data_IF_752739726563
#
_entry.id   IF_752739726563
#
_cell.length_a   1.000
_cell.length_b   1.000
_cell.length_c   1.000
_cell.angle_alpha   90.00
_cell.angle_beta   90.00
_cell.angle_gamma   90.00
#
_symmetry.space_group_name_H-M   'P 1'
#
loop_
_entity.id
_entity.type
_entity.pdbx_description
1 polymer ?
#
# COMPACT_ATOMS: atom_id res chain seq x y z
N UNK A 1 -30.77 -1.40 13.48
CA UNK A 1 -31.42 -1.91 12.18
C UNK A 1 -32.46 -0.83 12.25
N UNK A 2 -33.61 -0.99 12.96
CA UNK A 2 -34.77 -0.43 12.86
C UNK A 2 -34.77 1.13 12.61
N UNK A 3 -33.54 1.66 12.74
CA UNK A 3 -33.15 3.12 12.49
C UNK A 3 -33.14 3.44 11.07
N UNK A 4 -32.12 3.07 10.41
CA UNK A 4 -31.56 3.31 9.18
C UNK A 4 -33.35 2.84 8.31
N UNK A 5 -33.58 1.56 8.45
CA UNK A 5 -35.05 1.22 7.54
C UNK A 5 -36.44 2.44 8.12
N UNK A 6 -35.96 2.40 9.08
CA UNK A 6 -37.42 3.90 9.13
C UNK A 6 -37.00 5.03 8.64
N UNK A 7 -36.00 5.45 7.88
CA UNK A 7 -35.74 6.73 7.08
C UNK A 7 -35.72 6.09 5.74
N UNK A 8 -35.89 4.85 5.16
CA UNK A 8 -36.55 4.70 4.15
C UNK A 8 -37.56 5.44 3.19
N UNK A 9 -37.76 5.72 2.61
CA UNK A 9 -39.20 6.38 1.78
C UNK A 9 -40.14 5.22 1.62
N UNK A 10 -41.35 5.77 0.78
CA UNK A 10 -42.47 4.41 0.75
C UNK A 10 -42.26 3.63 0.08
N UNK A 11 -41.15 3.91 -1.01
CA UNK A 11 -40.45 2.39 -1.87
C UNK A 11 -39.67 2.06 -1.38
N UNK A 12 -39.31 2.15 0.09
CA UNK A 12 -38.10 1.42 0.36
C UNK A 12 -36.58 1.91 0.22
N UNK A 13 -36.37 3.08 -0.51
CA UNK A 13 -35.28 3.69 -0.95
C UNK A 13 -34.78 3.93 -0.15
N UNK A 14 -33.17 4.12 0.24
CA UNK A 14 -32.43 4.51 1.36
C UNK A 14 -31.43 5.95 0.60
N UNK A 15 -31.87 7.26 0.89
CA UNK A 15 -31.25 8.58 0.49
C UNK A 15 -29.63 8.25 0.89
N UNK A 16 -28.90 9.18 0.00
CA UNK A 16 -27.64 8.97 0.73
C UNK A 16 -27.29 9.82 2.12
N UNK A 17 -28.22 11.07 2.14
CA UNK A 17 -28.34 12.09 3.25
C UNK A 17 -29.48 11.76 3.58
N UNK A 18 -29.66 12.18 4.94
CA UNK A 18 -31.16 12.74 6.07
C UNK A 18 -31.32 14.15 6.19
N UNK A 19 -31.76 15.05 6.68
CA UNK A 19 -32.20 15.84 7.69
C UNK A 19 -32.05 15.13 9.02
N UNK A 20 -30.96 15.57 9.92
CA UNK A 20 -31.23 14.94 11.21
C UNK A 20 -31.41 16.20 12.00
N UNK A 21 -31.75 17.30 11.87
CA UNK A 21 -31.92 18.77 12.61
C UNK A 21 -33.66 18.68 12.81
N UNK A 22 -34.09 19.53 13.41
CA UNK A 22 -35.80 19.93 13.31
C UNK A 22 -36.10 20.75 12.15
N UNK A 23 -37.26 20.41 11.84
CA UNK A 23 -37.86 20.37 10.67
C UNK A 23 -37.42 22.22 10.33
N UNK A 24 -37.44 22.84 8.70
CA UNK A 24 -37.40 23.64 8.28
C UNK A 24 -38.16 24.06 6.90
N UNK A 25 -39.58 23.93 7.02
CA UNK A 25 -40.68 23.57 6.19
C UNK A 25 -40.24 24.75 4.74
N UNK A 26 -39.42 26.24 4.66
CA UNK A 26 -39.39 27.09 3.55
C UNK A 26 -38.33 26.22 3.17
N UNK A 27 -37.04 25.18 3.60
CA UNK A 27 -36.11 24.70 2.73
C UNK A 27 -36.63 23.14 1.97
N UNK A 28 -37.66 22.88 3.07
CA UNK A 28 -37.80 21.68 2.28
C UNK A 28 -37.59 20.43 3.15
N UNK A 29 -36.45 20.90 4.02
CA UNK A 29 -35.77 19.81 4.61
C UNK A 29 -36.61 19.44 6.37
N UNK A 30 -36.84 18.04 6.25
CA UNK A 30 -37.97 17.64 7.22
C UNK A 30 -36.97 16.80 7.93
N UNK A 31 -37.07 16.38 8.94
CA UNK A 31 -36.20 15.27 9.99
C UNK A 31 -36.88 13.62 9.65
N UNK A 32 -35.71 13.24 9.61
CA UNK A 32 -35.21 11.78 8.95
C UNK A 32 -35.96 11.62 7.12
N UNK A 33 -35.90 12.82 6.36
CA UNK A 33 -36.41 12.70 4.86
C UNK A 33 -34.77 13.25 4.11
N UNK A 34 -34.89 13.19 2.85
CA UNK A 34 -33.72 13.30 2.00
C UNK A 34 -33.33 14.84 2.22
N UNK A 35 -32.03 15.00 2.25
CA UNK A 35 -31.34 16.77 2.68
C UNK A 35 -31.22 17.28 1.41
N UNK A 36 -31.91 17.10 0.00
CA UNK A 36 -31.28 17.35 -1.27
C UNK A 36 -30.08 16.54 -1.56
N UNK A 37 -30.32 15.45 -0.96
CA UNK A 37 -29.16 14.27 -1.73
C UNK A 37 -30.16 13.37 -2.62
N UNK A 38 -29.02 12.39 -3.19
CA UNK A 38 -29.63 11.24 -4.27
C UNK A 38 -30.36 10.12 -3.66
N UNK A 39 -31.49 9.65 -4.12
CA UNK A 39 -32.21 8.94 -3.50
C UNK A 39 -33.13 8.28 -4.88
N UNK A 40 -32.79 6.93 -5.33
CA UNK A 40 -32.16 5.78 -4.47
C UNK A 40 -30.47 6.28 -4.59
N UNK A 41 -29.86 6.16 -3.87
CA UNK A 41 -27.97 5.86 -3.83
C UNK A 41 -27.70 4.61 -3.72
N UNK A 42 -27.36 3.93 -4.78
CA UNK A 42 -26.94 1.93 -4.64
C UNK A 42 -26.19 2.23 -3.53
N UNK A 43 -25.25 3.35 -3.38
CA UNK A 43 -24.31 2.66 -2.22
C UNK A 43 -24.57 2.61 -0.88
N UNK A 44 -26.19 3.32 -0.73
CA UNK A 44 -26.23 2.97 0.94
C UNK A 44 -27.03 2.03 0.45
N UNK A 45 -27.40 1.49 -0.03
CA UNK A 45 -28.21 0.07 -0.24
C UNK A 45 -27.33 -0.74 0.14
N UNK A 46 -26.27 -1.19 -0.49
CA UNK A 46 -25.42 -1.97 -0.62
C UNK A 46 -24.15 -2.10 0.92
N UNK A 47 -24.51 -0.72 1.55
CA UNK A 47 -23.87 -0.80 3.08
C UNK A 47 -24.92 -1.57 3.93
N UNK A 48 -25.94 -0.94 3.62
CA UNK A 48 -27.25 -1.26 4.28
C UNK A 48 -27.00 -3.00 4.52
N UNK A 49 -27.12 -3.62 2.91
CA UNK A 49 -27.50 -4.95 2.66
C UNK A 49 -25.86 -5.86 3.79
N UNK A 50 -24.47 -5.14 3.65
CA UNK A 50 -23.50 -5.43 4.46
C UNK A 50 -23.89 -5.92 5.95
N UNK A 51 -24.59 -4.49 6.35
CA UNK A 51 -24.53 -4.34 7.67
C UNK A 51 -25.07 -5.21 8.23
N UNK A 52 -26.40 -5.61 7.39
CA UNK A 52 -27.38 -6.72 7.77
C UNK A 52 -26.87 -8.03 7.92
N UNK A 53 -25.92 -8.28 6.87
CA UNK A 53 -25.05 -9.78 6.69
C UNK A 53 -23.91 -9.72 7.98
N UNK A 54 -23.23 -8.48 8.40
CA UNK A 54 -22.20 -8.59 9.30
C UNK A 54 -22.52 -8.71 10.72
N UNK A 55 -23.98 -7.92 11.36
CA UNK A 55 -24.98 -8.52 12.11
C UNK A 55 -24.90 -10.21 12.33
N UNK A 56 -25.84 -10.70 11.49
CA UNK A 56 -25.89 -12.03 11.64
C UNK A 56 -24.87 -12.76 11.21
N UNK A 57 -23.95 -12.88 10.66
CA UNK A 57 -22.11 -13.54 11.08
C UNK A 57 -21.43 -12.95 12.54
N UNK A 58 -21.93 -11.98 12.84
CA UNK A 58 -21.34 -11.78 14.10
C UNK A 58 -19.73 -10.84 13.94
N UNK A 59 -19.48 -10.69 12.60
CA UNK A 59 -18.14 -9.56 12.41
C UNK A 59 -18.63 -9.32 10.88
N UNK A 60 -17.58 -8.44 10.83
CA UNK A 60 -17.75 -7.22 9.63
C UNK A 60 -17.52 -8.51 8.47
N UNK A 61 -18.76 -8.06 7.72
CA UNK A 61 -18.90 -9.34 6.60
C UNK A 61 -17.62 -9.05 5.55
N UNK A 62 -17.21 -7.96 5.12
CA UNK A 62 -16.30 -7.44 4.00
C UNK A 62 -14.84 -7.29 4.34
N UNK A 63 -14.66 -7.39 5.51
CA UNK A 63 -13.10 -8.07 5.93
C UNK A 63 -12.47 -8.85 5.20
N UNK A 64 -11.63 -8.41 4.21
CA UNK A 64 -10.69 -9.34 3.45
C UNK A 64 -9.46 -10.31 4.46
N UNK A 65 -10.32 -12.14 4.69
CA UNK A 65 -9.47 -12.70 5.46
C UNK A 65 -8.02 -12.90 5.51
N UNK A 66 -7.38 -12.97 3.90
CA UNK A 66 -6.18 -12.90 3.80
C UNK A 66 -5.23 -11.61 4.62
N UNK A 67 -5.91 -9.96 4.59
CA UNK A 67 -4.93 -9.06 4.70
C UNK A 67 -4.81 -9.28 6.90
N UNK A 68 -6.49 -9.80 7.07
CA UNK A 68 -6.51 -9.76 8.31
C UNK A 68 -5.58 -11.00 8.93
N UNK A 69 -5.15 -12.15 8.14
CA UNK A 69 -4.43 -13.01 8.77
C UNK A 69 -3.36 -12.39 8.41
N UNK A 70 -2.50 -11.93 7.60
CA UNK A 70 -1.35 -11.30 6.91
C UNK A 70 -0.67 -10.37 8.34
N UNK A 71 -1.86 -9.18 8.37
CA UNK A 71 -1.20 -7.86 9.01
C UNK A 71 -1.81 -7.42 10.54
N UNK A 72 -2.82 -8.16 10.68
CA UNK A 72 -3.32 -8.18 12.06
C UNK A 72 -2.92 -9.24 12.98
N UNK A 73 -3.17 -10.63 12.82
CA UNK A 73 -2.73 -11.58 13.21
C UNK A 73 -0.90 -12.39 13.25
N UNK A 74 -0.80 -12.51 12.08
CA UNK A 74 0.50 -12.39 11.74
C UNK A 74 1.78 -11.40 12.06
N UNK A 75 1.15 -10.29 11.96
CA UNK A 75 1.93 -9.09 12.34
C UNK A 75 2.97 -8.78 10.81
N UNK A 76 2.38 -9.11 10.18
CA UNK A 76 3.80 -9.99 9.07
C UNK A 76 4.53 -8.62 8.46
N UNK A 77 6.00 -8.40 8.83
CA UNK A 77 6.65 -7.31 8.41
C UNK A 77 6.97 -7.46 7.32
N UNK A 78 7.75 -6.44 6.45
CA UNK A 78 8.44 -6.27 5.84
C UNK A 78 9.82 -7.53 5.25
N UNK A 79 10.33 -7.02 4.50
CA UNK A 79 11.18 -8.18 4.43
C UNK A 79 12.51 -7.25 3.58
N UNK A 80 12.27 -6.27 2.63
CA UNK A 80 12.61 -6.23 1.71
C UNK A 80 12.78 -4.29 1.90
N UNK A 81 13.76 -3.48 1.79
CA UNK A 81 14.14 -1.90 1.67
C UNK A 81 13.82 -2.08 0.45
N UNK A 82 13.51 -1.10 -0.43
CA UNK A 82 13.57 -0.73 -1.57
C UNK A 82 14.36 0.72 -1.53
N UNK A 83 15.91 0.78 -2.76
CA UNK A 83 15.78 2.32 -3.45
C UNK A 83 16.12 2.02 -4.65
N UNK A 84 15.85 3.33 -5.02
CA UNK A 84 15.11 3.69 -6.44
C UNK A 84 16.48 4.93 -6.51
N UNK A 85 16.13 5.29 -8.05
CA UNK A 85 16.65 6.94 -8.45
C UNK A 85 15.91 7.98 -7.77
N UNK A 86 14.50 7.25 -7.68
CA UNK A 86 13.32 8.56 -7.14
C UNK A 86 13.13 8.41 -5.65
N UNK A 87 13.75 7.66 -4.80
CA UNK A 87 13.68 7.13 -3.60
C UNK A 87 14.65 6.29 -3.09
N UNK A 88 16.22 7.26 -2.74
CA UNK A 88 17.24 7.19 -2.49
C UNK A 88 17.28 7.39 -0.58
N UNK A 89 17.15 6.20 -0.38
CA UNK A 89 17.02 5.43 1.23
C UNK A 89 18.39 5.77 1.27
N UNK A 90 18.84 6.17 2.84
CA UNK A 90 20.48 6.21 2.94
C UNK A 90 20.39 5.71 3.75
N UNK A 91 19.29 5.00 5.05
CA UNK A 91 19.70 4.37 5.80
C UNK A 91 18.78 3.10 5.61
N UNK A 92 19.03 1.53 6.60
CA UNK A 92 17.88 0.49 6.55
C UNK A 92 17.90 -0.17 7.37
N UNK A 93 17.02 -0.89 7.93
CA UNK A 93 16.62 -1.86 9.52
C UNK A 93 17.87 -3.14 8.87
N UNK A 94 18.29 -3.88 9.77
CA UNK A 94 19.16 -4.86 10.29
C UNK A 94 18.10 -5.94 9.48
N UNK A 95 19.13 -7.17 9.18
CA UNK A 95 18.07 -7.94 8.77
C UNK A 95 17.06 -8.09 7.39
N UNK A 96 16.72 -7.12 6.81
CA UNK A 96 16.26 -6.81 5.63
C UNK A 96 17.43 -6.91 4.80
N UNK A 97 16.89 -7.37 3.33
CA UNK A 97 17.41 -7.53 1.96
C UNK A 97 17.03 -5.95 1.48
N UNK A 98 18.10 -5.72 0.68
CA UNK A 98 18.07 -4.28 -0.11
C UNK A 98 17.62 -4.37 -1.66
N UNK A 99 16.57 -4.26 -1.56
CA UNK A 99 16.28 -4.31 -3.19
C UNK A 99 16.13 -3.22 -3.91
N UNK A 100 17.38 -2.93 -5.28
CA UNK A 100 17.68 -1.79 -6.30
C UNK A 100 16.53 -2.62 -7.12
N UNK A 101 16.07 -1.02 -7.49
CA UNK A 101 14.87 -1.12 -8.79
C UNK A 101 15.27 0.32 -9.45
N UNK A 102 15.25 -0.04 -10.95
CA UNK A 102 15.86 0.03 -12.00
C UNK A 102 14.77 0.34 -13.28
N UNK A 103 14.47 1.41 -13.88
CA UNK A 103 14.05 1.79 -14.98
C UNK A 103 14.28 0.56 -16.28
N UNK A 104 15.55 0.23 -16.25
CA UNK A 104 16.37 -0.36 -17.23
C UNK A 104 17.47 -1.51 -17.19
N UNK A 105 17.57 -1.89 -17.77
CA UNK A 105 18.41 -3.56 -17.20
C UNK A 105 19.79 -2.91 -16.88
N UNK A 106 20.08 -3.71 -15.88
CA UNK A 106 21.43 -2.94 -15.52
C UNK A 106 22.72 -4.55 -14.87
N UNK A 107 23.44 -4.27 -14.60
CA UNK A 107 24.20 -5.00 -13.69
C UNK A 107 24.01 -4.35 -12.25
N UNK A 108 24.19 -4.94 -11.01
CA UNK A 108 24.30 -4.25 -9.61
C UNK A 108 25.65 -4.34 -9.04
N UNK A 109 26.57 -3.88 -9.27
CA UNK A 109 27.99 -3.83 -8.86
C UNK A 109 27.93 -3.34 -7.46
N UNK A 110 28.09 -4.17 -6.65
CA UNK A 110 28.01 -4.02 -5.21
C UNK A 110 28.93 -4.36 -4.59
N UNK A 111 29.72 -4.06 -3.13
CA UNK A 111 30.12 -4.33 -1.91
C UNK A 111 29.70 -3.74 -0.59
N UNK A 112 30.37 -4.52 0.41
CA UNK A 112 29.65 -4.08 1.81
C UNK A 112 31.08 -3.96 3.19
N UNK A 113 32.24 -4.08 2.01
CA UNK A 113 33.61 -4.09 2.80
C UNK A 113 34.51 -2.98 2.45
N UNK A 114 34.48 -1.94 1.70
CA UNK A 114 35.02 -1.14 0.74
C UNK A 114 35.42 -1.85 -0.23
N UNK A 115 35.01 -2.59 -0.91
CA UNK A 115 35.37 -2.91 -2.62
C UNK A 115 36.27 -4.08 -2.17
N UNK A 116 36.51 -4.58 -1.05
CA UNK A 116 37.44 -5.90 -0.69
C UNK A 116 36.86 -6.98 -1.73
N UNK A 117 35.72 -6.86 -1.61
CA UNK A 117 34.62 -8.70 -2.02
C UNK A 117 33.52 -7.74 -2.49
N UNK A 118 33.78 -7.99 -4.16
CA UNK A 118 32.94 -7.62 -5.19
C UNK A 118 31.61 -8.33 -5.29
N UNK A 119 30.41 -7.86 -5.37
CA UNK A 119 29.41 -8.94 -5.98
C UNK A 119 28.32 -8.59 -7.26
N UNK A 120 28.89 -8.89 -8.39
CA UNK A 120 27.78 -8.21 -9.20
C UNK A 120 26.47 -9.52 -9.39
N UNK A 121 25.12 -8.27 -9.73
CA UNK A 121 24.07 -9.29 -9.57
C UNK A 121 22.88 -8.66 -11.03
N UNK A 122 22.75 -9.38 -12.01
CA UNK A 122 21.98 -8.66 -12.74
C UNK A 122 20.74 -8.44 -12.24
N UNK A 123 20.08 -7.61 -12.92
CA UNK A 123 18.77 -7.27 -12.46
C UNK A 123 17.59 -7.97 -13.11
N UNK A 124 16.53 -8.47 -12.61
CA UNK A 124 15.69 -9.47 -13.25
C UNK A 124 14.26 -8.52 -13.90
N UNK A 125 13.81 -8.36 -14.80
CA UNK A 125 12.51 -7.85 -15.32
C UNK A 125 11.05 -8.09 -14.54
N UNK A 126 10.86 -7.07 -14.07
CA UNK A 126 9.48 -7.17 -12.86
C UNK A 126 8.12 -7.82 -13.90
N UNK A 127 7.97 -7.17 -15.23
CA UNK A 127 7.19 -7.40 -16.17
C UNK A 127 6.09 -6.37 -16.45
N UNK A 128 6.67 -5.40 -15.13
CA UNK A 128 6.03 -3.99 -14.71
C UNK A 128 6.49 -2.46 -15.26
N UNK A 129 7.60 -2.59 -16.23
CA UNK A 129 8.15 -1.80 -16.72
C UNK A 129 9.33 -1.32 -15.40
N UNK A 130 10.01 -2.44 -14.50
CA UNK A 130 11.08 -2.03 -13.97
C UNK A 130 11.95 -3.30 -13.56
N UNK A 131 13.08 -3.00 -13.09
CA UNK A 131 14.18 -4.50 -13.40
C UNK A 131 14.62 -3.95 -12.04
N UNK A 132 14.99 -5.07 -11.23
CA UNK A 132 14.85 -5.29 -9.72
C UNK A 132 16.14 -6.36 -9.38
N UNK A 133 17.26 -6.09 -8.54
CA UNK A 133 18.00 -6.90 -7.67
C UNK A 133 17.63 -6.86 -6.31
N UNK A 134 17.88 -8.25 -5.87
CA UNK A 134 17.73 -8.29 -4.39
C UNK A 134 19.44 -8.84 -3.64
N UNK A 135 19.58 -7.36 -3.06
CA UNK A 135 21.42 -7.60 -2.84
C UNK A 135 20.80 -8.44 -1.16
N UNK A 136 21.83 -9.54 -0.65
CA UNK A 136 21.49 -10.42 0.55
C UNK A 136 22.27 -9.69 1.37
N UNK A 137 21.53 -8.53 2.42
CA UNK A 137 21.75 -7.79 3.40
C UNK A 137 21.64 -7.81 4.62
N UNK A 138 20.78 -9.13 4.69
CA UNK A 138 19.76 -9.45 6.15
C UNK A 138 21.20 -9.96 7.05
N UNK A 139 22.33 -10.61 6.85
CA UNK A 139 23.43 -11.11 7.74
C UNK A 139 24.58 -10.00 7.44
N UNK A 140 24.47 -9.02 7.36
CA UNK A 140 25.73 -8.02 7.16
C UNK A 140 25.50 -7.27 8.67
N UNK A 141 26.07 -6.65 9.34
CA UNK A 141 26.18 -6.04 10.75
C UNK A 141 25.94 -4.70 10.60
N UNK A 142 25.20 -4.31 11.35
CA UNK A 142 24.66 -3.08 11.96
C UNK A 142 25.75 -2.19 11.87
N UNK A 143 25.97 -0.99 11.50
CA UNK A 143 26.38 -0.01 10.91
C UNK A 143 27.49 -0.21 10.03
N UNK A 144 27.18 -1.19 8.81
CA UNK A 144 27.73 -1.56 8.38
C UNK A 144 27.27 -0.67 6.65
N UNK A 145 28.24 -0.15 6.18
CA UNK A 145 27.41 0.41 4.38
C UNK A 145 27.79 -0.64 3.13
N UNK A 146 26.63 -0.54 2.48
CA UNK A 146 26.56 -0.99 1.45
C UNK A 146 26.79 -0.38 0.44
N UNK A 147 27.70 -0.37 0.08
CA UNK A 147 28.06 0.24 -1.19
C UNK A 147 27.90 -0.16 -2.56
N UNK A 148 27.06 0.65 -3.53
CA UNK A 148 26.62 0.17 -5.24
C UNK A 148 26.88 1.00 -5.79
N UNK A 149 27.07 0.70 -7.08
CA UNK A 149 26.49 0.83 -8.55
C UNK A 149 26.23 0.52 -9.59
N UNK A 150 25.91 0.84 -10.87
CA UNK A 150 25.28 0.48 -12.05
C UNK A 150 25.97 0.12 -13.21
N UNK A 151 26.24 -0.77 -14.23
CA UNK A 151 26.52 -0.77 -15.29
C UNK A 151 25.70 -0.96 -16.19
N UNK A 152 24.66 -0.23 -16.95
CA UNK A 152 23.60 -0.26 -17.88
C UNK A 152 23.90 -1.26 -19.11
N UNK A 153 22.85 -2.17 -19.11
CA UNK A 153 23.52 -3.48 -20.34
C UNK A 153 22.73 -2.38 -22.01
N UNK A 154 21.74 -2.04 -21.86
CA UNK A 154 21.86 -1.33 -23.27
C UNK A 154 22.70 0.01 -23.65
N UNK A 155 22.72 0.31 -22.77
CA UNK A 155 23.89 1.55 -22.78
C UNK A 155 25.41 1.44 -22.47
N UNK A 156 25.75 0.73 -22.26
CA UNK A 156 27.24 -0.19 -22.18
C UNK A 156 28.10 0.69 -21.23
N UNK A 157 27.48 1.51 -20.43
CA UNK A 157 28.52 2.50 -19.56
C UNK A 157 28.05 2.04 -18.34
N UNK A 158 29.07 2.12 -17.53
CA UNK A 158 28.74 2.39 -15.67
C UNK A 158 28.19 4.08 -15.75
N UNK A 159 27.24 4.03 -14.31
CA UNK A 159 26.35 5.41 -14.03
C UNK A 159 27.69 6.22 -13.93
N UNK A 160 28.53 5.77 -13.33
CA UNK A 160 29.97 6.52 -13.23
C UNK A 160 30.24 7.65 -11.51
N UNK A 161 29.42 7.49 -11.02
CA UNK A 161 28.81 7.67 -9.33
C UNK A 161 28.76 6.33 -8.54
N UNK A 162 28.92 6.30 -7.55
CA UNK A 162 28.83 5.13 -6.91
C UNK A 162 27.46 6.03 -5.40
N UNK A 163 26.90 4.80 -5.14
CA UNK A 163 25.54 5.24 -4.20
C UNK A 163 26.04 4.09 -2.52
N UNK A 164 25.36 5.05 -1.53
CA UNK A 164 25.46 4.15 -0.63
C UNK A 164 24.46 3.78 0.12
N UNK A 165 23.92 2.85 0.79
CA UNK A 165 22.96 2.42 2.39
C UNK A 165 23.89 2.55 2.99
N UNK A 166 22.78 2.91 4.66
CA UNK A 166 23.77 2.85 5.73
C UNK A 166 23.16 1.60 6.72
N UNK A 167 23.42 0.03 7.12
CA UNK A 167 23.04 -0.63 8.19
C UNK A 167 22.68 -0.51 9.48
N UNK A 168 20.96 0.03 9.94
CA UNK A 168 21.21 0.86 11.08
C UNK A 168 19.70 0.58 11.96
#
# INVERSE_FOLDING_TARGET
>A
MKVMAAFANEGGMIPEQIWDSPDIPERELFFGRPSGSAMPLVWAHAKYLKLIRSLRDGRVFDTPPQTLERYVKKKTGPKLVIWSFNHKCRTMPQTMSLRIELLAPATVHWSHNGWKEVHDIQTKDSGLGLHYADLQTEKIAAGTSVIFTFYWLDAGRWEGKDFEVRIG
#
